data_IF_460665137939
#
_entry.id   IF_460665137939
#
_cell.length_a   1.000
_cell.length_b   1.000
_cell.length_c   1.000
_cell.angle_alpha   90.00
_cell.angle_beta   90.00
_cell.angle_gamma   90.00
#
_symmetry.space_group_name_H-M   'P 1'
#
loop_
_entity.id
_entity.type
_entity.pdbx_description
1 polymer ?
#
# COMPACT_ATOMS: atom_id res chain seq x y z
N UNK A 1 -26.93 14.59 34.69
CA UNK A 1 -26.18 13.48 33.74
C UNK A 1 -24.66 14.27 32.87
N UNK A 2 -23.68 14.38 33.58
CA UNK A 2 -22.94 15.21 32.56
C UNK A 2 -21.92 14.76 31.47
N UNK A 3 -22.39 15.09 30.56
CA UNK A 3 -22.00 14.33 29.44
C UNK A 3 -20.96 13.88 29.44
N UNK A 4 -20.14 13.19 28.80
CA UNK A 4 -18.72 12.36 28.65
C UNK A 4 -18.10 13.09 27.57
N UNK A 5 -17.05 14.39 28.02
CA UNK A 5 -16.14 14.60 27.27
C UNK A 5 -15.27 14.00 25.65
N UNK A 6 -15.26 12.65 26.21
CA UNK A 6 -14.84 11.49 25.78
C UNK A 6 -15.90 10.72 24.64
N UNK A 7 -17.11 11.30 24.51
CA UNK A 7 -17.75 10.11 23.78
C UNK A 7 -18.03 10.87 22.22
N UNK A 8 -17.72 12.17 22.47
CA UNK A 8 -17.62 12.84 21.11
C UNK A 8 -15.80 13.10 20.22
N UNK A 9 -15.20 12.66 21.15
CA UNK A 9 -13.63 12.45 20.93
C UNK A 9 -13.60 11.50 19.58
N UNK A 10 -12.84 12.49 18.68
CA UNK A 10 -12.94 11.36 17.46
C UNK A 10 -11.51 9.70 17.53
N UNK A 11 -10.56 10.28 18.54
CA UNK A 11 -9.57 9.28 18.70
C UNK A 11 -9.54 8.74 19.63
N UNK A 12 -10.74 8.63 20.50
CA UNK A 12 -11.41 8.21 21.68
C UNK A 12 -12.55 6.93 21.19
N UNK A 13 -13.25 7.44 19.74
CA UNK A 13 -14.44 6.50 19.43
C UNK A 13 -13.92 5.44 18.51
N UNK A 14 -12.58 5.89 17.75
CA UNK A 14 -11.71 4.90 17.60
C UNK A 14 -11.17 3.73 18.30
N UNK A 15 -10.25 4.31 19.11
CA UNK A 15 -10.04 3.28 20.34
C UNK A 15 -11.23 2.55 20.88
N UNK A 16 -12.42 3.05 20.98
CA UNK A 16 -13.74 2.30 21.30
C UNK A 16 -14.23 0.75 20.01
N UNK A 17 -14.01 1.13 19.09
CA UNK A 17 -13.94 0.49 17.86
C UNK A 17 -13.02 -0.78 18.04
N UNK A 18 -11.73 -0.29 18.06
CA UNK A 18 -10.56 -1.01 17.69
C UNK A 18 -10.72 -2.08 18.71
N UNK A 19 -10.79 -1.69 20.21
CA UNK A 19 -11.10 -2.28 21.31
C UNK A 19 -12.46 -3.53 21.30
N UNK A 20 -13.51 -2.93 20.54
CA UNK A 20 -14.32 -3.80 20.35
C UNK A 20 -14.34 -5.14 18.78
N UNK A 21 -13.09 -4.95 18.23
CA UNK A 21 -12.52 -5.40 17.21
C UNK A 21 -11.51 -6.95 17.58
N UNK A 22 -11.11 -6.15 18.89
CA UNK A 22 -10.01 -7.12 19.92
C UNK A 22 -8.56 -6.59 19.18
N UNK A 23 -8.29 -5.26 18.21
CA UNK A 23 -6.69 -4.96 17.78
C UNK A 23 -6.07 -3.77 18.76
N UNK A 24 -6.68 -3.73 20.17
CA UNK A 24 -5.93 -3.19 21.00
C UNK A 24 -4.70 -3.81 21.20
N UNK A 25 -3.91 -3.22 22.22
CA UNK A 25 -3.07 -3.94 22.81
C UNK A 25 -3.36 -3.42 24.36
N UNK A 26 -2.80 -4.44 25.31
CA UNK A 26 -3.25 -4.60 26.22
C UNK A 26 -3.47 -3.78 27.38
N UNK A 27 -2.56 -2.74 27.29
CA UNK A 27 -2.62 -1.03 27.88
C UNK A 27 -3.38 -0.44 27.51
N UNK A 28 -4.01 -0.09 26.10
CA UNK A 28 -5.06 0.50 25.88
C UNK A 28 -6.83 0.06 25.73
N UNK A 29 -6.35 -1.53 26.21
CA UNK A 29 -7.41 -2.53 26.48
C UNK A 29 -8.34 -2.03 27.51
N UNK A 30 -7.04 -1.68 28.82
CA UNK A 30 -7.27 -1.69 29.86
C UNK A 30 -8.34 -0.26 30.33
N UNK A 31 -7.48 0.58 29.52
CA UNK A 31 -7.87 1.96 29.59
C UNK A 31 -9.85 1.81 29.03
N UNK A 32 -9.82 1.60 27.94
CA UNK A 32 -11.46 1.13 27.55
C UNK A 32 -12.14 1.14 28.55
N UNK A 33 -11.51 -0.49 29.00
CA UNK A 33 -12.47 -1.68 29.98
C UNK A 33 -12.95 -0.34 31.18
N UNK A 34 -11.68 0.21 31.87
CA UNK A 34 -11.76 1.38 32.90
C UNK A 34 -12.62 2.21 32.52
N UNK A 35 -13.20 2.68 31.20
CA UNK A 35 -13.59 4.27 31.43
C UNK A 35 -14.90 3.50 30.92
N UNK A 36 -15.23 2.53 30.71
CA UNK A 36 -16.54 1.63 29.68
C UNK A 36 -17.28 1.19 31.74
N UNK A 37 -16.60 0.72 32.48
CA UNK A 37 -17.13 0.72 33.27
C UNK A 37 -17.53 1.72 34.27
N UNK A 38 -17.66 2.91 34.04
CA UNK A 38 -17.98 4.10 34.71
C UNK A 38 -19.03 5.21 33.78
N UNK A 39 -18.61 5.09 32.75
CA UNK A 39 -19.10 5.68 31.64
C UNK A 39 -20.67 5.08 30.61
N UNK A 40 -21.74 5.23 31.09
CA UNK A 40 -23.13 4.54 30.59
C UNK A 40 -23.04 5.14 28.68
N UNK A 41 -22.50 6.23 28.78
CA UNK A 41 -22.38 6.94 27.31
C UNK A 41 -21.67 6.29 25.94
N UNK A 42 -20.45 5.81 26.61
CA UNK A 42 -19.63 4.92 25.69
C UNK A 42 -19.84 3.50 26.12
N UNK A 43 -20.24 3.01 27.22
CA UNK A 43 -21.00 1.67 27.78
C UNK A 43 -22.24 1.61 25.99
N UNK A 44 -22.91 2.80 25.78
CA UNK A 44 -24.10 2.51 24.68
C UNK A 44 -23.65 2.25 23.46
N UNK A 45 -22.15 2.71 23.34
CA UNK A 45 -21.71 2.97 21.82
C UNK A 45 -21.73 0.83 21.28
N UNK A 46 -20.50 0.83 22.09
CA UNK A 46 -20.13 -0.82 22.59
C UNK A 46 -21.13 -1.71 22.19
N UNK A 47 -22.50 -1.15 22.90
CA UNK A 47 -23.72 -2.03 22.71
C UNK A 47 -24.36 -1.48 21.19
N UNK A 48 -24.24 -0.99 20.72
CA UNK A 48 -24.52 -0.07 19.74
C UNK A 48 -23.84 -1.14 18.14
N UNK A 49 -22.55 -1.56 18.38
CA UNK A 49 -21.49 -2.00 17.73
C UNK A 49 -22.13 -3.43 17.91
N UNK A 50 -22.43 -4.03 19.45
CA UNK A 50 -22.59 -5.33 19.26
C UNK A 50 -24.11 -5.69 18.62
N UNK A 51 -24.84 -5.24 18.91
CA UNK A 51 -26.30 -4.82 18.54
C UNK A 51 -26.02 -4.90 16.65
N UNK A 52 -25.18 -4.21 16.18
CA UNK A 52 -24.93 -4.17 14.74
C UNK A 52 -24.40 -5.43 14.54
N UNK A 53 -23.23 -5.95 14.53
CA UNK A 53 -22.75 -7.26 14.82
C UNK A 53 -23.87 -8.69 14.30
N UNK A 54 -24.62 -8.77 15.49
CA UNK A 54 -25.72 -9.75 16.09
C UNK A 54 -26.37 -9.51 14.65
N UNK A 55 -26.83 -8.19 14.56
CA UNK A 55 -27.72 -8.17 12.84
C UNK A 55 -27.33 -8.90 11.64
N UNK A 56 -25.78 -8.38 11.50
CA UNK A 56 -24.99 -8.88 10.54
C UNK A 56 -24.75 -10.38 10.26
N UNK A 57 -24.40 -10.77 11.59
CA UNK A 57 -24.19 -12.26 11.99
C UNK A 57 -25.32 -12.93 11.94
N UNK A 58 -27.13 -12.49 11.42
CA UNK A 58 -28.05 -13.54 11.32
C UNK A 58 -27.65 -14.47 9.54
N UNK A 59 -28.94 -15.67 10.23
CA UNK A 59 -28.91 -16.27 9.01
C UNK A 59 -29.05 -16.21 7.60
N UNK A 60 -30.39 -14.86 7.57
CA UNK A 60 -30.61 -14.70 6.61
C UNK A 60 -29.75 -13.63 5.65
N UNK A 61 -28.78 -12.84 6.31
CA UNK A 61 -27.68 -11.84 5.78
C UNK A 61 -26.16 -12.69 5.26
N UNK A 62 -26.39 -14.19 6.11
CA UNK A 62 -25.44 -15.33 5.88
C UNK A 62 -25.54 -15.77 4.39
N UNK A 63 -23.89 -15.87 3.92
CA UNK A 63 -23.61 -16.63 2.38
C UNK A 63 -22.87 -17.46 2.80
N UNK A 64 -23.58 -18.52 2.38
CA UNK A 64 -22.96 -19.96 2.72
C UNK A 64 -21.59 -19.87 1.17
N UNK A 65 -20.43 -20.04 1.89
CA UNK A 65 -19.40 -20.06 0.77
C UNK A 65 -19.26 -21.72 0.42
N UNK A 66 -18.79 -21.40 -0.89
CA UNK A 66 -19.07 -22.50 -2.25
C UNK A 66 -18.01 -23.76 -1.63
N UNK A 67 -18.61 -25.05 -1.64
CA UNK A 67 -17.70 -26.11 -1.11
C UNK A 67 -16.34 -26.29 -1.70
N UNK A 68 -16.00 -25.97 -2.89
CA UNK A 68 -14.76 -25.82 -3.17
C UNK A 68 -13.81 -25.02 -2.86
N UNK A 69 -14.03 -23.59 -2.32
CA UNK A 69 -13.58 -22.59 -1.58
C UNK A 69 -13.46 -22.53 -0.24
N UNK A 70 -14.35 -23.62 0.20
CA UNK A 70 -13.97 -23.83 1.70
C UNK A 70 -12.71 -25.20 1.76
N UNK A 71 -12.72 -25.82 0.74
CA UNK A 71 -11.48 -26.84 0.46
C UNK A 71 -10.57 -26.53 0.10
N UNK A 72 -10.49 -25.35 -0.61
CA UNK A 72 -9.14 -24.80 -1.15
C UNK A 72 -8.49 -24.10 0.22
N UNK A 73 -9.33 -23.68 0.85
CA UNK A 73 -8.70 -22.91 2.08
C UNK A 73 -8.40 -23.83 3.25
N UNK A 74 -8.77 -25.15 3.56
CA UNK A 74 -8.38 -25.99 4.65
C UNK A 74 -7.48 -26.76 4.13
N UNK A 75 -7.15 -26.81 2.57
CA UNK A 75 -5.77 -27.42 2.34
C UNK A 75 -4.50 -26.49 2.05
N UNK A 76 -5.00 -25.27 2.03
CA UNK A 76 -3.81 -24.22 2.37
C UNK A 76 -3.41 -24.09 3.44
N UNK A 77 -4.54 -24.32 4.40
CA UNK A 77 -4.08 -24.19 6.02
C UNK A 77 -3.60 -25.68 6.35
N UNK A 78 -3.90 -26.80 5.66
CA UNK A 78 -3.12 -27.89 6.13
C UNK A 78 -1.43 -28.31 5.74
N UNK A 79 -1.14 -27.22 4.76
CA UNK A 79 -0.32 -27.20 3.83
C UNK A 79 0.43 -26.30 4.35
N UNK A 80 0.15 -25.17 5.34
CA UNK A 80 0.66 -23.65 5.93
C UNK A 80 1.04 -24.55 7.46
N UNK A 81 0.55 -25.64 7.98
CA UNK A 81 1.01 -25.93 9.35
C UNK A 81 2.06 -26.97 9.06
N UNK A 82 1.97 -27.45 8.01
CA UNK A 82 2.93 -29.19 7.67
C UNK A 82 4.31 -27.83 7.54
N UNK A 83 4.52 -26.81 7.09
CA UNK A 83 5.53 -25.76 7.11
C UNK A 83 6.00 -25.55 8.15
N UNK A 84 5.30 -25.81 9.39
CA UNK A 84 5.22 -25.60 10.43
C UNK A 84 6.39 -26.12 11.47
N UNK A 85 6.41 -27.28 10.97
CA UNK A 85 7.37 -28.09 11.76
C UNK A 85 8.72 -28.87 10.64
N UNK A 86 9.69 -28.29 10.80
CA UNK A 86 11.15 -28.99 11.70
C UNK A 86 11.60 -28.52 13.16
N UNK A 87 10.46 -28.66 13.76
CA UNK A 87 11.55 -28.54 15.67
C UNK A 87 12.17 -29.75 15.95
N UNK A 88 13.32 -29.60 15.49
CA UNK A 88 14.56 -29.86 16.28
C UNK A 88 14.54 -31.14 17.27
N UNK A 89 14.11 -32.64 16.73
CA UNK A 89 14.70 -33.70 17.73
C UNK A 89 16.07 -33.39 18.03
N UNK A 90 16.72 -32.83 19.03
CA UNK A 90 18.32 -32.86 19.22
C UNK A 90 18.10 -34.35 19.61
N UNK A 91 18.66 -34.91 18.98
CA UNK A 91 19.41 -36.21 19.31
C UNK A 91 20.73 -36.11 19.34
N UNK A 92 21.21 -36.68 20.95
CA UNK A 92 22.23 -36.53 21.07
C UNK A 92 23.42 -37.64 20.79
N UNK A 93 24.10 -37.73 19.75
CA UNK A 93 24.76 -39.25 19.47
C UNK A 93 26.27 -38.60 19.83
N UNK A 94 27.14 -39.27 20.47
CA UNK A 94 28.39 -39.20 21.07
C UNK A 94 29.49 -39.14 19.69
N UNK A 95 30.71 -38.66 20.08
CA UNK A 95 31.55 -38.97 19.06
C UNK A 95 32.63 -39.55 18.42
N UNK A 96 31.78 -40.04 17.10
CA UNK A 96 32.64 -40.71 16.45
C UNK A 96 32.39 -40.56 15.16
N UNK A 97 32.52 -39.76 14.28
CA UNK A 97 32.65 -39.46 12.76
C UNK A 97 34.10 -39.33 12.42
N UNK A 98 34.54 -40.64 11.43
CA UNK A 98 35.58 -40.38 10.70
C UNK A 98 35.74 -38.28 9.91
N UNK A 99 37.15 -38.10 10.12
CA UNK A 99 37.50 -36.87 9.53
C UNK A 99 37.30 -36.93 7.89
N UNK A 100 36.71 -37.84 7.13
CA UNK A 100 36.62 -38.18 6.02
C UNK A 100 34.82 -37.97 5.69
N UNK A 101 33.93 -37.87 6.65
CA UNK A 101 32.76 -37.22 6.31
C UNK A 101 32.22 -36.05 6.78
N UNK A 102 33.40 -35.01 7.96
CA UNK A 102 33.33 -34.03 7.65
C UNK A 102 33.95 -33.24 7.03
N UNK A 103 34.61 -33.78 5.99
CA UNK A 103 35.33 -33.51 4.89
C UNK A 103 33.80 -33.27 4.05
N UNK A 104 33.62 -34.47 3.69
CA UNK A 104 32.43 -35.10 2.52
C UNK A 104 30.92 -33.56 3.23
N UNK A 105 31.09 -33.21 4.48
CA UNK A 105 29.78 -32.70 4.54
C UNK A 105 30.02 -31.24 4.42
N UNK A 106 31.64 -30.71 4.95
CA UNK A 106 31.86 -29.29 4.04
C UNK A 106 32.14 -28.78 2.72
N UNK A 107 32.07 -29.90 1.84
CA UNK A 107 31.75 -30.03 0.29
C UNK A 107 30.58 -29.56 -0.01
N UNK A 108 29.34 -29.94 0.65
CA UNK A 108 28.19 -29.59 0.16
C UNK A 108 27.48 -27.99 0.81
N UNK A 109 28.02 -27.58 1.51
CA UNK A 109 27.89 -25.93 2.07
C UNK A 109 27.73 -25.19 1.37
N UNK A 110 29.16 -24.82 0.11
CA UNK A 110 29.21 -23.80 -0.73
C UNK A 110 28.15 -23.98 -1.52
N UNK A 111 27.78 -25.04 -1.88
CA UNK A 111 26.77 -25.52 -3.19
C UNK A 111 25.04 -24.61 -2.81
N UNK A 112 25.01 -24.96 -1.77
CA UNK A 112 23.75 -24.47 -1.02
C UNK A 112 23.91 -22.92 -1.12
N UNK A 113 24.87 -22.62 -0.12
CA UNK A 113 24.92 -21.18 -0.20
C UNK A 113 25.31 -20.27 -1.69
N UNK A 114 25.47 -20.71 -2.93
CA UNK A 114 25.52 -20.85 -4.08
C UNK A 114 24.29 -20.78 -4.58
N UNK A 115 23.51 -21.59 -4.31
CA UNK A 115 22.16 -21.72 -4.92
C UNK A 115 20.92 -20.52 -3.99
N UNK A 116 21.19 -20.58 -2.82
CA UNK A 116 20.73 -19.52 -1.98
C UNK A 116 20.78 -18.15 -2.68
N UNK A 117 22.10 -17.75 -2.71
CA UNK A 117 22.44 -16.58 -3.24
C UNK A 117 21.94 -16.44 -4.92
N UNK A 118 22.13 -17.14 -5.54
CA UNK A 118 21.69 -16.98 -6.98
C UNK A 118 20.16 -16.85 -7.03
N UNK A 119 19.44 -17.59 -6.10
CA UNK A 119 17.89 -17.65 -5.79
C UNK A 119 17.53 -16.07 -5.06
N UNK A 120 17.79 -15.61 -4.27
CA UNK A 120 18.02 -14.43 -3.72
C UNK A 120 18.78 -13.16 -5.06
N UNK A 121 19.67 -13.44 -5.76
CA UNK A 121 19.95 -12.03 -6.81
C UNK A 121 18.94 -12.43 -8.41
N UNK A 122 17.90 -13.84 -8.39
CA UNK A 122 16.99 -13.63 -9.76
C UNK A 122 15.75 -13.21 -9.09
N UNK A 123 15.31 -13.44 -7.89
CA UNK A 123 13.83 -13.45 -6.96
C UNK A 123 14.21 -12.25 -6.26
N UNK A 124 14.55 -11.58 -5.67
CA UNK A 124 14.58 -10.44 -4.53
C UNK A 124 14.31 -9.21 -4.77
N UNK A 125 15.29 -8.78 -6.13
CA UNK A 125 15.21 -7.24 -7.21
C UNK A 125 13.93 -7.15 -7.55
N UNK A 126 13.39 -8.55 -7.83
CA UNK A 126 11.57 -8.67 -8.56
C UNK A 126 10.49 -8.50 -7.59
N UNK A 127 10.91 -8.95 -6.15
CA UNK A 127 9.80 -8.94 -5.09
C UNK A 127 9.17 -7.46 -4.79
N UNK A 128 10.40 -6.73 -4.63
CA UNK A 128 10.73 -5.27 -3.67
C UNK A 128 9.89 -4.78 -4.87
N UNK A 129 10.34 -4.67 -6.47
CA UNK A 129 9.68 -3.96 -7.47
C UNK A 129 8.31 -4.26 -7.57
N UNK A 130 7.78 -5.58 -7.49
CA UNK A 130 6.21 -5.61 -7.51
C UNK A 130 5.62 -5.39 -6.42
N UNK A 131 5.99 -5.40 -4.95
CA UNK A 131 5.05 -4.78 -4.16
C UNK A 131 5.43 -2.91 -4.19
N UNK A 132 6.18 -1.97 -4.93
CA UNK A 132 5.49 -0.68 -4.87
C UNK A 132 4.58 -0.16 -6.01
N UNK A 133 4.77 -1.38 -6.88
CA UNK A 133 3.57 -1.54 -8.13
C UNK A 133 2.58 -1.46 -7.63
N UNK A 134 2.44 -2.40 -6.70
CA UNK A 134 0.90 -2.82 -6.01
C UNK A 134 0.70 -1.85 -5.14
N UNK A 135 1.47 -1.20 -4.44
CA UNK A 135 1.33 -0.33 -3.64
C UNK A 135 0.97 1.11 -4.24
N UNK A 136 1.45 1.06 -5.23
CA UNK A 136 1.15 2.44 -6.15
C UNK A 136 -0.28 2.00 -7.11
N UNK A 137 -0.86 1.25 -7.24
CA UNK A 137 -1.92 0.77 -7.50
C UNK A 137 -3.22 1.04 -6.39
N UNK A 138 -2.34 0.26 -5.07
CA UNK A 138 -3.44 0.10 -4.20
C UNK A 138 -3.95 1.86 -3.92
N UNK A 139 -2.69 2.53 -3.83
CA UNK A 139 -2.93 4.07 -3.44
C UNK A 139 -3.63 4.69 -4.36
N UNK A 140 -4.01 4.47 -5.62
CA UNK A 140 -4.55 4.83 -6.95
C UNK A 140 -6.49 4.54 -6.60
N UNK A 141 -6.54 2.83 -6.39
CA UNK A 141 -8.07 2.82 -5.91
C UNK A 141 -8.21 3.49 -5.08
N UNK A 142 -7.75 3.48 -3.73
CA UNK A 142 -8.03 4.15 -2.65
C UNK A 142 -8.56 5.33 -2.64
N UNK A 143 -7.77 6.28 -3.38
CA UNK A 143 -7.95 7.64 -4.07
C UNK A 143 -9.43 7.69 -4.61
N UNK A 144 -9.79 7.03 -5.56
CA UNK A 144 -10.53 7.16 -6.28
C UNK A 144 -12.32 6.57 -5.71
N UNK A 145 -12.03 5.63 -4.24
CA UNK A 145 -13.41 4.75 -3.67
C UNK A 145 -13.69 5.84 -2.43
N UNK A 146 -12.96 6.50 -2.35
CA UNK A 146 -13.34 7.90 -1.04
C UNK A 146 -12.97 9.20 -2.10
N UNK A 147 -13.59 10.19 -1.83
CA UNK A 147 -13.81 11.40 -1.98
C UNK A 147 -12.21 12.48 -1.71
N UNK A 148 -11.36 11.57 -1.92
CA UNK A 148 -10.05 11.40 -1.30
C UNK A 148 -9.19 11.73 -2.90
N UNK A 149 -9.40 11.90 -3.98
CA UNK A 149 -8.96 12.53 -4.87
C UNK A 149 -7.45 13.45 -4.90
N UNK A 150 -8.17 14.36 -4.05
CA UNK A 150 -7.26 15.91 -4.38
C UNK A 150 -7.30 16.33 -2.37
N UNK A 151 -6.22 16.73 -2.18
CA UNK A 151 -6.13 17.57 -0.95
C UNK A 151 -5.97 18.98 -1.62
N UNK A 152 -6.09 19.86 -2.33
CA UNK A 152 -5.66 20.72 -3.77
C UNK A 152 -6.39 20.21 -4.63
N UNK A 153 -7.96 21.01 -4.63
CA UNK A 153 -8.56 21.19 -6.09
C UNK A 153 -9.00 22.05 -6.90
N UNK A 154 -8.19 21.68 -8.07
CA UNK A 154 -8.14 23.08 -9.02
C UNK A 154 -7.26 22.27 -10.36
N UNK A 155 -7.38 23.11 -11.25
CA UNK A 155 -6.51 23.04 -12.27
C UNK A 155 -5.43 24.19 -12.81
N UNK A 156 -5.75 25.07 -12.15
CA UNK A 156 -4.89 25.70 -12.09
C UNK A 156 -2.89 25.59 -11.78
N UNK A 157 -2.08 24.71 -12.13
CA UNK A 157 -0.66 25.30 -12.23
C UNK A 157 -0.40 25.76 -10.99
N UNK A 158 -0.44 26.91 -11.12
CA UNK A 158 0.15 27.80 -10.15
C UNK A 158 -0.25 28.09 -8.82
N UNK A 159 -1.66 26.87 -8.59
CA UNK A 159 -1.85 27.38 -7.33
C UNK A 159 -0.98 25.56 -6.74
N UNK A 160 -1.23 24.57 -7.10
CA UNK A 160 -0.87 23.37 -6.87
C UNK A 160 0.31 23.28 -6.71
N UNK A 161 1.17 23.63 -7.40
CA UNK A 161 2.39 23.54 -7.14
C UNK A 161 3.14 24.29 -6.18
N UNK A 162 2.86 25.80 -5.47
CA UNK A 162 3.07 26.26 -4.12
C UNK A 162 2.41 25.52 -2.96
N UNK A 163 1.43 24.82 -3.30
CA UNK A 163 0.63 23.86 -2.40
C UNK A 163 1.31 22.75 -1.62
N UNK A 164 2.64 22.52 -2.56
CA UNK A 164 2.95 21.45 -1.98
C UNK A 164 4.12 21.90 -1.16
N UNK A 165 4.36 23.45 -0.97
CA UNK A 165 5.59 24.21 -0.22
C UNK A 165 5.62 23.64 1.07
N UNK A 166 6.28 23.36 1.62
CA UNK A 166 6.52 22.87 3.57
C UNK A 166 5.80 21.39 3.68
N UNK A 167 5.43 20.70 2.87
CA UNK A 167 4.89 19.57 2.74
C UNK A 167 5.41 18.80 2.71
N UNK A 168 6.36 18.87 1.43
CA UNK A 168 7.06 17.84 1.13
C UNK A 168 8.43 18.55 0.89
N UNK A 169 9.56 17.70 0.59
CA UNK A 169 11.08 18.47 0.63
C UNK A 169 11.72 18.56 -0.87
N UNK A 170 11.07 18.61 -1.56
CA UNK A 170 11.33 18.58 -3.27
C UNK A 170 10.17 19.47 -3.64
N UNK A 171 10.56 20.06 -4.83
CA UNK A 171 9.28 21.07 -5.38
C UNK A 171 8.99 19.99 -6.81
N UNK A 172 7.32 19.20 -7.08
CA UNK A 172 7.24 18.42 -7.87
C UNK A 172 6.94 19.64 -9.23
N UNK A 173 7.37 19.27 -10.45
CA UNK A 173 7.24 19.67 -11.53
C UNK A 173 5.53 19.47 -12.27
N UNK A 174 4.29 20.56 -12.28
CA UNK A 174 3.01 20.72 -12.30
C UNK A 174 3.19 21.19 -14.08
N UNK A 175 2.46 20.05 -14.85
CA UNK A 175 2.24 20.58 -16.06
C UNK A 175 0.70 20.71 -16.29
N UNK A 176 0.46 21.86 -17.15
CA UNK A 176 -1.02 21.66 -17.68
C UNK A 176 -1.27 21.44 -19.14
N UNK A 177 -1.95 20.46 -19.03
CA UNK A 177 -2.23 19.35 -20.45
C UNK A 177 -3.59 19.33 -20.49
N UNK A 178 -4.41 20.63 -20.23
CA UNK A 178 -5.61 20.66 -20.88
C UNK A 178 -6.00 20.86 -22.25
N UNK A 179 -5.10 21.73 -22.89
CA UNK A 179 -5.09 21.27 -24.30
C UNK A 179 -4.60 19.90 -25.25
N UNK A 180 -3.83 19.53 -25.09
CA UNK A 180 -3.59 17.73 -25.21
C UNK A 180 -5.17 16.82 -24.63
N UNK A 181 -5.61 17.19 -24.33
CA UNK A 181 -6.74 16.56 -23.51
C UNK A 181 -6.75 15.90 -22.39
N UNK A 182 -5.79 16.23 -21.34
CA UNK A 182 -5.02 15.66 -20.14
C UNK A 182 -5.39 16.94 -18.81
N UNK A 183 -6.31 17.39 -18.79
CA UNK A 183 -7.18 18.19 -17.65
C UNK A 183 -6.32 17.99 -15.98
N UNK A 184 -5.50 18.94 -15.46
CA UNK A 184 -5.42 19.04 -14.27
C UNK A 184 -6.79 19.04 -13.51
N UNK A 185 -6.66 18.08 -12.20
CA UNK A 185 -7.90 18.59 -11.39
C UNK A 185 -7.00 19.03 -10.12
N UNK A 186 -6.05 18.56 -9.63
CA UNK A 186 -5.39 19.17 -8.74
C UNK A 186 -4.12 18.06 -8.22
N UNK A 187 -3.95 17.85 -6.72
CA UNK A 187 -2.66 17.26 -5.68
C UNK A 187 -3.07 16.85 -4.36
N UNK A 188 -2.51 15.74 -3.95
CA UNK A 188 -2.36 15.75 -2.47
C UNK A 188 -0.67 15.04 -2.19
N UNK A 189 -0.88 14.90 -0.53
CA UNK A 189 0.28 13.84 -0.60
C UNK A 189 -0.14 13.01 -0.23
N UNK A 190 0.77 11.91 -0.73
CA UNK A 190 0.75 10.65 -0.50
C UNK A 190 1.87 9.70 0.30
N UNK A 191 1.91 8.54 0.73
CA UNK A 191 2.61 7.84 1.41
C UNK A 191 2.99 6.30 0.69
N UNK A 192 3.80 6.20 -0.05
CA UNK A 192 4.08 4.88 -1.30
C UNK A 192 5.81 4.41 -1.07
N UNK A 193 5.83 3.42 -0.94
CA UNK A 193 7.27 2.66 -1.14
C UNK A 193 8.14 3.21 0.19
N UNK A 194 7.38 3.42 1.49
CA UNK A 194 8.30 4.02 2.41
C UNK A 194 8.24 4.97 3.00
N UNK A 195 7.78 5.94 1.77
CA UNK A 195 8.36 7.37 1.57
C UNK A 195 6.60 8.37 1.03
N UNK A 196 7.60 9.80 1.35
CA UNK A 196 6.28 10.67 1.09
C UNK A 196 6.66 10.98 0.02
N UNK A 197 4.83 11.49 -0.91
CA UNK A 197 5.57 11.51 -2.57
C UNK A 197 4.49 12.62 -2.80
N UNK A 198 4.58 13.41 -3.52
CA UNK A 198 3.34 14.13 -4.37
C UNK A 198 2.94 13.31 -5.78
N UNK A 199 1.52 13.24 -5.41
CA UNK A 199 0.30 12.89 -6.32
C UNK A 199 -0.38 13.69 -6.93
N UNK A 200 -0.33 14.53 -8.45
CA UNK A 200 -0.68 15.26 -9.03
C UNK A 200 -2.15 14.29 -9.99
N UNK A 201 -2.77 15.00 -9.74
CA UNK A 201 -4.23 14.36 -10.40
C UNK A 201 -4.90 14.77 -11.81
N UNK A 202 -4.64 14.28 -13.04
CA UNK A 202 -5.13 14.48 -14.27
C UNK A 202 -6.44 14.11 -14.11
N UNK A 203 -7.49 13.88 -15.89
CA UNK A 203 -7.77 12.92 -16.24
C UNK A 203 -7.94 12.78 -17.86
N UNK A 204 -8.96 12.01 -18.20
CA UNK A 204 -8.29 11.43 -19.42
C UNK A 204 -9.80 10.64 -19.95
N UNK A 205 -10.63 11.42 -20.43
CA UNK A 205 -12.38 10.64 -21.11
C UNK A 205 -13.14 10.48 -19.70
N UNK A 206 -13.32 10.87 -18.84
CA UNK A 206 -13.49 10.57 -17.50
C UNK A 206 -12.71 9.87 -16.51
N UNK A 207 -11.80 9.25 -17.10
CA UNK A 207 -10.68 8.33 -16.23
C UNK A 207 -9.89 8.97 -15.55
N UNK A 208 -9.39 8.72 -14.42
CA UNK A 208 -8.44 9.71 -13.36
C UNK A 208 -6.96 8.58 -13.85
N UNK A 209 -6.22 9.93 -13.89
CA UNK A 209 -4.51 9.59 -13.98
C UNK A 209 -3.83 10.13 -12.75
N UNK A 210 -3.25 9.50 -12.05
CA UNK A 210 -2.33 10.01 -10.76
C UNK A 210 -1.21 9.61 -11.27
N UNK A 211 -0.36 10.78 -11.25
CA UNK A 211 1.04 10.74 -11.25
C UNK A 211 1.77 11.07 -9.94
N UNK A 212 2.63 9.91 -9.41
CA UNK A 212 2.99 10.05 -8.06
C UNK A 212 4.39 10.60 -8.95
N UNK A 213 5.32 11.27 -7.69
CA UNK A 213 6.61 12.03 -8.10
C UNK A 213 7.35 11.73 -6.71
N UNK A 214 8.60 11.58 -7.04
CA UNK A 214 9.34 11.64 -5.53
C UNK A 214 10.83 11.86 -6.20
N UNK A 215 11.89 12.20 -5.56
CA UNK A 215 13.24 12.67 -5.91
C UNK A 215 13.89 10.77 -5.87
N UNK A 216 14.53 10.40 -6.84
CA UNK A 216 15.29 8.95 -6.94
C UNK A 216 16.75 9.72 -8.11
N UNK A 217 17.45 8.46 -7.93
CA UNK A 217 18.78 8.46 -8.44
C UNK A 217 18.97 7.71 -9.52
N UNK A 218 17.79 6.77 -9.51
CA UNK A 218 17.84 5.60 -10.61
C UNK A 218 17.15 5.48 -11.40
N UNK A 219 17.60 5.11 -12.81
CA UNK A 219 17.05 5.21 -14.03
C UNK A 219 15.47 4.14 -14.44
N UNK A 220 14.26 4.76 -14.49
CA UNK A 220 13.48 4.21 -14.50
C UNK A 220 12.66 4.23 -15.75
N UNK A 221 12.77 4.09 -16.64
CA UNK A 221 11.41 3.78 -17.98
C UNK A 221 10.67 2.59 -18.25
N UNK A 222 9.79 2.69 -17.58
CA UNK A 222 8.78 0.77 -18.05
C UNK A 222 7.13 1.24 -18.35
N UNK A 223 6.48 0.82 -18.90
CA UNK A 223 5.25 0.48 -18.94
C UNK A 223 4.92 -1.05 -18.68
N UNK A 224 4.08 -1.15 -17.36
CA UNK A 224 3.57 -2.43 -17.38
C UNK A 224 1.81 -2.16 -16.52
N UNK A 225 1.62 -3.57 -17.15
CA UNK A 225 0.17 -3.72 -16.88
C UNK A 225 0.15 -4.04 -15.95
N UNK A 226 -1.03 -4.14 -14.19
CA UNK A 226 -1.21 -4.72 -13.29
C UNK A 226 -2.64 -4.49 -12.80
N UNK A 227 -3.55 -5.73 -12.34
CA UNK A 227 -4.48 -5.94 -12.26
C UNK A 227 -5.84 -4.58 -12.95
N UNK A 228 -6.04 -5.06 -13.86
CA UNK A 228 -6.20 -4.25 -14.94
C UNK A 228 -5.69 -2.39 -14.64
N UNK A 229 -4.82 -2.07 -14.11
CA UNK A 229 -4.31 -0.23 -14.47
C UNK A 229 -2.87 -0.82 -15.26
N UNK A 230 -2.66 0.34 -15.83
CA UNK A 230 -1.49 0.74 -16.86
C UNK A 230 -0.68 1.55 -15.96
N UNK A 231 0.81 1.16 -15.74
CA UNK A 231 1.25 2.11 -15.01
C UNK A 231 2.09 2.61 -15.87
N UNK A 232 2.74 3.93 -16.13
CA UNK A 232 3.84 4.28 -16.65
C UNK A 232 5.07 5.19 -16.09
N UNK A 233 6.22 4.43 -16.15
CA UNK A 233 7.38 5.24 -15.33
C UNK A 233 8.30 5.70 -16.04
N UNK A 234 8.70 6.68 -15.60
CA UNK A 234 10.15 7.47 -16.06
C UNK A 234 10.64 7.95 -15.26
N UNK A 235 12.18 8.54 -15.53
CA UNK A 235 12.74 9.41 -14.37
C UNK A 235 12.97 11.20 -15.39
N UNK A 236 12.95 11.93 -14.80
CA UNK A 236 13.49 13.32 -15.37
C UNK A 236 13.98 14.21 -13.95
N UNK A 237 15.07 15.22 -14.42
CA UNK A 237 15.61 16.04 -13.41
C UNK A 237 15.61 15.68 -12.00
N UNK A 238 16.40 14.10 -11.78
CA UNK A 238 16.51 13.68 -10.48
C UNK A 238 15.10 13.29 -9.87
N UNK A 239 14.09 13.32 -10.49
CA UNK A 239 12.76 13.07 -10.03
C UNK A 239 12.52 11.70 -10.69
N UNK A 240 11.81 10.59 -10.19
CA UNK A 240 10.93 9.39 -10.63
C UNK A 240 9.36 9.94 -10.86
N UNK A 241 8.75 9.41 -11.53
CA UNK A 241 7.40 9.52 -12.17
C UNK A 241 6.78 8.34 -12.23
N UNK A 242 5.75 8.28 -11.68
CA UNK A 242 4.40 6.96 -11.79
C UNK A 242 3.46 7.55 -12.41
N UNK A 243 2.71 7.30 -13.52
CA UNK A 243 1.48 7.39 -13.95
C UNK A 243 0.84 5.83 -13.59
N UNK A 244 -0.20 6.10 -12.90
CA UNK A 244 -1.48 5.09 -12.98
C UNK A 244 -2.52 5.25 -13.93
N UNK A 245 -3.61 4.57 -14.13
CA UNK A 245 -4.82 4.77 -14.79
C UNK A 245 -5.52 3.83 -15.34
N UNK A 246 -6.35 3.40 -14.89
CA UNK A 246 -7.23 2.34 -15.76
C UNK A 246 -7.73 2.45 -17.13
N UNK A 247 -7.22 3.48 -18.26
CA UNK A 247 -7.19 3.89 -19.18
C UNK A 247 -5.92 2.93 -20.24
N UNK A 248 -6.18 2.79 -21.26
CA UNK A 248 -4.97 2.20 -22.07
C UNK A 248 -3.51 2.20 -22.22
N UNK A 249 -2.98 1.64 -22.79
CA UNK A 249 -1.49 1.88 -22.67
C UNK A 249 -0.76 3.55 -23.89
N UNK A 250 -1.67 3.06 -24.70
CA UNK A 250 -1.56 4.19 -25.89
C UNK A 250 -1.76 6.32 -25.22
N UNK A 251 -2.90 6.20 -24.50
CA UNK A 251 -3.24 6.97 -23.84
C UNK A 251 -2.40 7.51 -22.58
N UNK A 252 -1.69 6.39 -21.92
CA UNK A 252 -0.57 6.53 -20.99
C UNK A 252 0.77 7.36 -21.92
N UNK A 253 1.71 6.03 -22.32
CA UNK A 253 2.41 6.93 -22.90
C UNK A 253 1.99 8.29 -24.08
N UNK A 254 1.02 9.08 -24.26
CA UNK A 254 0.59 10.13 -24.81
C UNK A 254 0.48 11.22 -24.03
N UNK A 255 0.38 10.98 -22.58
CA UNK A 255 0.30 11.01 -21.09
C UNK A 255 1.86 11.59 -21.10
N UNK A 256 2.94 10.86 -20.77
CA UNK A 256 4.32 10.96 -20.34
C UNK A 256 4.46 12.06 -21.46
N UNK A 257 4.08 11.43 -22.81
CA UNK A 257 5.04 12.45 -24.55
C UNK A 257 4.78 13.86 -23.57
N UNK A 258 3.22 14.31 -23.57
CA UNK A 258 2.66 15.63 -23.46
C UNK A 258 3.17 16.08 -22.28
N UNK A 259 3.40 15.41 -21.10
CA UNK A 259 4.33 15.66 -19.44
C UNK A 259 5.50 16.09 -19.59
N UNK A 260 6.28 15.54 -20.55
CA UNK A 260 7.96 16.17 -20.60
C UNK A 260 7.91 16.80 -21.66
N UNK A 261 7.08 16.95 -22.79
CA UNK A 261 7.25 18.08 -23.36
C UNK A 261 6.99 19.63 -22.90
N UNK A 262 5.94 19.83 -21.98
CA UNK A 262 5.47 21.04 -21.48
C UNK A 262 6.81 21.10 -20.12
N UNK A 263 7.09 19.90 -19.31
CA UNK A 263 7.99 20.53 -18.42
C UNK A 263 10.02 21.02 -18.63
N UNK A 264 10.08 20.47 -19.93
CA UNK A 264 10.97 20.73 -21.23
C UNK A 264 11.53 22.24 -21.62
N UNK A 265 9.87 22.47 -22.16
CA UNK A 265 9.32 24.01 -22.25
C UNK A 265 10.10 24.95 -20.79
N UNK A 266 9.44 24.68 -20.15
CA UNK A 266 9.15 25.69 -18.86
C UNK A 266 10.66 25.71 -18.61
N UNK A 267 11.68 24.57 -18.65
CA UNK A 267 12.99 25.06 -18.14
C UNK A 267 13.76 25.63 -19.31
N UNK A 268 13.22 25.43 -20.41
CA UNK A 268 14.21 26.44 -21.89
C UNK A 268 14.20 27.85 -21.94
N UNK A 269 12.76 28.38 -21.21
CA UNK A 269 12.15 29.60 -20.81
C UNK A 269 13.00 30.71 -20.04
N UNK A 270 13.82 29.31 -18.87
CA UNK A 270 14.29 30.76 -17.72
C UNK A 270 15.36 30.88 -17.91
#
# INVERSE_FOLDING_TARGET
>A
MTPCSKADDPDWVLMIQSSFDGELDAIHSLQVETHLATCPSCAGQIDRLRAMKETIGRKDVSWRAPTHVRAQVMEALVQAADRREPQRAVEEKGPSASVAAIIRQWLFVPSLAALAASLFLVFGPLQIRSSLEDEIVASHIRSTLVNHLTDVQTSDRHTVKPWFNGKIDFAPPVADLAAQGFPLVGGRVDYVGGRVVAALVYRRHGHVINLFVWPSSGPVARSTARDGYTLESWTSNGLTFVAVSDTGADDMNAFRLAFLAQTDIVRSGE
#
